data_IF_036413888716
#
_entry.id   IF_036413888716
#
_cell.length_a   1.000
_cell.length_b   1.000
_cell.length_c   1.000
_cell.angle_alpha   90.00
_cell.angle_beta   90.00
_cell.angle_gamma   90.00
#
_symmetry.space_group_name_H-M   'P 1'
#
loop_
_entity.id
_entity.type
_entity.pdbx_description
1 polymer ?
#
# COMPACT_ATOMS: atom_id res chain seq x y z
N UNK A 1 -2.54 22.01 -6.97
CA UNK A 1 -1.54 21.86 -8.49
C UNK A 1 -2.77 21.38 -9.13
N UNK A 2 -3.01 22.27 -10.37
CA UNK A 2 -4.02 21.75 -11.44
C UNK A 2 -3.65 20.65 -12.48
N UNK A 3 -3.96 20.23 -13.42
CA UNK A 3 -3.62 19.08 -14.18
C UNK A 3 -2.61 19.40 -15.35
N UNK A 4 -2.81 20.82 -15.71
CA UNK A 4 -1.20 21.12 -16.32
C UNK A 4 -0.02 21.48 -15.97
N UNK A 5 0.17 21.92 -14.89
CA UNK A 5 1.08 21.56 -13.94
C UNK A 5 1.83 19.96 -13.22
N UNK A 6 0.79 19.75 -13.35
CA UNK A 6 1.21 18.31 -12.73
C UNK A 6 1.70 17.55 -13.95
N UNK A 7 1.53 17.56 -15.38
CA UNK A 7 1.79 17.22 -16.39
C UNK A 7 3.52 17.72 -16.22
N UNK A 8 3.28 19.03 -16.46
CA UNK A 8 4.51 19.73 -16.21
C UNK A 8 5.72 18.82 -15.55
N UNK A 9 5.30 19.15 -14.38
CA UNK A 9 6.17 18.56 -13.20
C UNK A 9 6.52 17.26 -13.45
N UNK A 10 5.56 16.77 -14.25
CA UNK A 10 5.82 14.75 -14.48
C UNK A 10 7.29 15.18 -15.44
N UNK A 11 6.77 15.55 -16.60
CA UNK A 11 7.71 15.99 -17.80
C UNK A 11 8.61 16.69 -17.57
N UNK A 12 9.74 17.37 -16.66
CA UNK A 12 10.30 17.77 -15.55
C UNK A 12 11.23 16.73 -15.19
N UNK A 13 10.66 16.10 -14.17
CA UNK A 13 11.17 14.94 -13.77
C UNK A 13 11.62 13.72 -14.16
N UNK A 14 11.17 13.27 -15.56
CA UNK A 14 11.49 12.56 -16.32
C UNK A 14 12.82 13.08 -17.35
N UNK A 15 12.58 13.91 -17.75
CA UNK A 15 14.36 15.13 -18.12
C UNK A 15 15.20 14.97 -17.20
N UNK A 16 15.11 15.13 -15.69
CA UNK A 16 15.91 14.82 -15.03
C UNK A 16 16.46 13.53 -15.01
N UNK A 17 16.13 12.37 -15.06
CA UNK A 17 16.70 10.84 -15.25
C UNK A 17 15.62 10.01 -14.07
N UNK A 18 14.41 10.31 -13.59
CA UNK A 18 13.32 9.51 -13.41
C UNK A 18 13.02 8.71 -14.27
N UNK A 19 12.34 7.87 -13.76
CA UNK A 19 11.16 6.69 -14.74
C UNK A 19 9.92 7.49 -14.93
N UNK A 20 9.25 7.40 -15.89
CA UNK A 20 7.87 7.50 -15.64
C UNK A 20 7.30 7.62 -14.46
N UNK A 21 7.07 6.17 -14.44
CA UNK A 21 5.86 6.01 -12.76
C UNK A 21 6.84 6.54 -11.66
N UNK A 22 7.83 6.54 -11.76
CA UNK A 22 9.21 7.14 -10.27
C UNK A 22 8.52 8.77 -10.33
N UNK A 23 8.22 9.44 -11.80
CA UNK A 23 8.18 11.13 -11.82
C UNK A 23 6.74 11.41 -11.65
N UNK A 24 5.64 10.22 -12.14
CA UNK A 24 4.35 10.55 -11.62
C UNK A 24 3.96 10.88 -10.15
N UNK A 25 5.19 9.76 -9.54
CA UNK A 25 5.19 9.28 -7.87
C UNK A 25 5.61 10.48 -7.55
N UNK A 26 6.45 11.06 -7.01
CA UNK A 26 7.55 12.28 -7.49
C UNK A 26 6.26 13.36 -6.95
N UNK A 27 5.81 13.59 -8.43
CA UNK A 27 4.89 14.45 -8.47
C UNK A 27 3.41 14.20 -7.59
N UNK A 28 2.37 13.43 -7.48
CA UNK A 28 1.90 13.22 -6.63
C UNK A 28 2.31 13.35 -5.26
N UNK A 29 3.15 13.63 -4.86
CA UNK A 29 3.64 13.21 -3.44
C UNK A 29 4.12 14.79 -3.25
N UNK A 30 4.56 15.67 -4.30
CA UNK A 30 4.27 17.11 -4.51
C UNK A 30 3.07 17.72 -4.23
N UNK A 31 1.86 17.06 -4.53
CA UNK A 31 0.38 17.77 -4.77
C UNK A 31 0.21 17.29 -3.28
N UNK A 32 0.32 16.09 -3.01
CA UNK A 32 -0.02 15.67 -1.66
C UNK A 32 0.39 16.55 -0.12
N UNK A 33 1.72 17.19 -0.63
CA UNK A 33 2.51 17.96 0.31
C UNK A 33 1.82 19.77 0.27
N UNK A 34 1.25 20.16 -0.88
CA UNK A 34 0.72 21.10 -0.75
C UNK A 34 -1.19 21.31 0.38
N UNK A 35 -1.34 20.21 0.32
CA UNK A 35 -2.91 19.76 0.61
C UNK A 35 -2.51 20.46 2.48
N UNK A 36 -3.68 20.34 2.92
CA UNK A 36 -3.71 20.47 4.42
C UNK A 36 -3.75 19.43 5.13
N UNK A 37 -2.21 18.36 5.44
CA UNK A 37 -2.27 17.47 5.62
C UNK A 37 -3.12 17.74 7.71
N UNK A 38 -3.55 18.63 8.14
CA UNK A 38 -3.39 18.36 9.23
C UNK A 38 -4.97 17.99 9.56
N UNK A 39 -5.58 17.73 8.34
CA UNK A 39 -6.71 17.46 8.18
C UNK A 39 -6.66 15.34 8.29
N UNK A 40 -5.44 15.15 7.41
CA UNK A 40 -5.88 13.68 7.72
C UNK A 40 -5.41 12.96 9.26
N UNK A 41 -6.06 11.99 9.07
CA UNK A 41 -5.95 11.11 10.17
C UNK A 41 -4.88 10.25 9.69
N UNK A 42 -4.43 9.98 8.64
CA UNK A 42 -3.10 9.53 8.32
C UNK A 42 -1.93 9.87 8.94
N UNK A 43 -0.74 9.29 9.88
CA UNK A 43 0.30 9.41 10.36
C UNK A 43 1.57 8.61 9.82
N UNK A 44 2.64 9.00 10.11
CA UNK A 44 3.75 7.59 10.37
C UNK A 44 3.59 6.70 11.10
N UNK A 45 3.27 5.71 11.07
CA UNK A 45 3.09 4.32 11.89
C UNK A 45 1.66 3.98 11.92
N UNK A 46 0.59 5.05 11.17
CA UNK A 46 -0.75 4.17 10.39
C UNK A 46 -0.39 3.36 9.81
N UNK A 47 -0.89 2.02 9.60
CA UNK A 47 -0.63 1.27 8.65
C UNK A 47 -2.00 0.45 8.58
N UNK A 48 -2.92 0.87 8.45
CA UNK A 48 -4.25 1.00 8.17
C UNK A 48 -4.18 0.22 6.70
N UNK A 49 -4.01 0.65 5.62
CA UNK A 49 -3.94 0.96 4.68
C UNK A 49 -2.74 -0.48 3.96
N UNK A 50 -1.95 -0.92 4.79
CA UNK A 50 -1.20 -2.02 4.45
C UNK A 50 -1.40 -3.59 4.97
N UNK A 51 -2.87 -3.41 5.73
CA UNK A 51 -4.12 -4.54 5.28
C UNK A 51 -4.66 -4.40 4.75
N UNK A 52 -5.00 -4.00 3.69
CA UNK A 52 -5.48 -3.95 2.51
C UNK A 52 -4.85 -4.49 1.07
N UNK A 53 -5.99 -5.31 -0.05
CA UNK A 53 -5.22 -6.00 -1.26
C UNK A 53 -4.93 -4.83 -2.52
N UNK A 54 -3.64 -4.44 -2.58
CA UNK A 54 -3.54 -3.79 -3.60
C UNK A 54 -3.00 -3.97 -5.10
N UNK A 55 -3.63 -3.67 -6.52
CA UNK A 55 -3.06 -3.74 -7.32
C UNK A 55 -1.58 -3.23 -8.01
N UNK A 56 -0.25 -3.95 -8.80
CA UNK A 56 0.11 -3.42 -9.56
C UNK A 56 0.52 -3.43 -10.56
N UNK A 57 1.11 -2.63 -11.08
CA UNK A 57 1.46 -2.67 -12.71
C UNK A 57 2.95 -3.40 -12.71
N UNK A 58 3.25 -3.82 -13.88
CA UNK A 58 4.01 -3.99 -14.11
C UNK A 58 5.33 -3.01 -14.10
N UNK A 59 5.28 -1.56 -14.34
CA UNK A 59 6.00 -0.40 -13.99
C UNK A 59 6.14 -0.24 -12.92
N UNK A 60 5.50 -0.26 -11.75
CA UNK A 60 5.63 0.09 -10.87
C UNK A 60 6.39 -1.93 -9.86
N UNK A 61 5.69 -2.36 -10.45
CA UNK A 61 6.74 -3.74 -10.04
C UNK A 61 8.22 -2.96 -9.98
N UNK A 62 8.90 -2.83 -11.16
CA UNK A 62 10.16 -2.58 -11.94
C UNK A 62 10.73 -1.85 -10.75
N UNK A 63 9.77 -0.63 -10.60
CA UNK A 63 10.29 0.56 -9.65
C UNK A 63 10.74 -0.46 -8.48
N UNK A 64 9.40 -1.00 -7.60
CA UNK A 64 9.88 -1.63 -6.34
C UNK A 64 11.24 -2.74 -6.65
N UNK A 65 11.39 -3.56 -7.79
CA UNK A 65 12.45 -4.07 -7.66
C UNK A 65 13.71 -3.12 -7.41
N UNK A 66 13.99 -2.26 -8.83
CA UNK A 66 14.79 -1.06 -9.08
C UNK A 66 15.57 -0.92 -7.01
N UNK A 67 14.49 0.07 -6.49
CA UNK A 67 14.51 0.10 -4.87
C UNK A 67 14.98 -0.69 -4.27
N UNK A 68 14.37 -2.29 -4.17
CA UNK A 68 14.84 -3.24 -3.50
C UNK A 68 16.41 -3.68 -3.74
N UNK A 69 16.44 -3.47 -4.80
CA UNK A 69 17.94 -3.35 -5.37
C UNK A 69 19.21 -2.61 -5.00
N UNK A 70 18.71 -1.78 -4.65
CA UNK A 70 19.77 -0.59 -4.20
C UNK A 70 19.62 -0.56 -2.56
N UNK A 71 18.76 -1.29 -2.18
CA UNK A 71 19.28 -1.50 -0.72
C UNK A 71 20.04 -2.04 -0.50
N UNK A 72 20.79 -1.40 0.91
CA UNK A 72 21.75 -2.41 1.39
C UNK A 72 21.83 -3.88 1.68
N UNK A 73 22.67 -4.93 1.84
CA UNK A 73 21.88 -6.45 1.66
C UNK A 73 21.46 -6.12 3.47
N UNK A 74 21.93 -5.89 4.74
CA UNK A 74 21.26 -5.94 5.53
C UNK A 74 19.45 -5.18 5.46
N UNK A 75 18.95 -4.45 5.19
CA UNK A 75 17.89 -3.98 5.13
C UNK A 75 16.93 -4.89 3.72
N UNK A 76 17.47 -5.05 2.39
CA UNK A 76 16.82 -6.30 1.56
C UNK A 76 16.77 -7.20 2.37
N UNK A 77 17.73 -8.24 2.93
CA UNK A 77 17.85 -9.28 3.32
C UNK A 77 16.20 -9.05 4.31
N UNK A 78 16.53 -8.49 5.67
CA UNK A 78 14.92 -8.10 6.86
C UNK A 78 13.61 -8.33 5.36
N UNK A 79 14.00 -7.65 4.55
CA UNK A 79 12.29 -7.08 3.66
C UNK A 79 12.06 -8.62 2.84
N UNK A 80 13.37 -9.55 2.25
CA UNK A 80 12.95 -10.48 1.57
C UNK A 80 12.51 -11.83 2.64
N UNK A 81 13.36 -11.19 3.71
CA UNK A 81 12.86 -12.57 4.96
C UNK A 81 11.22 -12.39 5.12
N UNK A 82 10.27 -11.32 5.07
CA UNK A 82 9.04 -11.18 5.20
C UNK A 82 8.13 -11.72 4.04
N UNK A 83 8.85 -11.01 3.04
CA UNK A 83 8.02 -11.68 1.53
C UNK A 83 8.16 -13.08 1.09
N UNK A 84 8.91 -14.25 1.54
CA UNK A 84 9.32 -15.49 1.44
C UNK A 84 8.80 -15.86 2.26
N UNK A 85 8.48 -15.95 3.28
CA UNK A 85 7.41 -16.33 4.35
C UNK A 85 6.19 -16.23 3.91
N UNK A 86 5.61 -15.54 3.40
CA UNK A 86 4.05 -15.36 2.61
C UNK A 86 3.95 -15.48 1.43
N UNK A 87 4.80 -15.68 0.72
CA UNK A 87 4.71 -15.82 -0.99
C UNK A 87 3.97 -17.38 -0.99
N UNK A 88 4.34 -18.27 -0.30
CA UNK A 88 3.43 -19.48 -0.79
C UNK A 88 2.58 -19.50 0.10
N UNK A 89 2.26 -18.77 1.09
CA UNK A 89 0.22 -19.05 0.97
C UNK A 89 0.06 -18.11 0.49
N UNK A 90 0.50 -17.09 -0.09
CA UNK A 90 0.33 -16.42 -1.44
C UNK A 90 -0.37 -16.94 -2.09
N UNK A 91 0.31 -17.87 -2.93
CA UNK A 91 0.42 -18.26 -3.97
C UNK A 91 -0.79 -19.21 -4.01
N UNK A 92 -1.01 -20.20 -2.94
CA UNK A 92 -1.99 -20.99 -2.23
C UNK A 92 -3.33 -20.59 -2.41
N UNK A 93 -3.41 -19.06 -1.38
CA UNK A 93 -4.09 -18.61 -2.09
C UNK A 93 -5.10 -18.40 -3.49
N UNK A 94 -3.74 -17.95 -3.77
CA UNK A 94 -4.47 -17.51 -5.68
C UNK A 94 -4.67 -18.80 -6.31
N UNK A 95 -4.26 -19.72 -6.08
CA UNK A 95 -4.60 -21.05 -7.09
C UNK A 95 -6.14 -21.78 -6.40
N UNK A 96 -6.47 -21.81 -4.61
CA UNK A 96 -7.62 -21.82 -4.21
C UNK A 96 -8.97 -20.98 -5.03
N UNK A 97 -8.67 -20.21 -5.60
CA UNK A 97 -8.92 -18.85 -5.79
C UNK A 97 -9.21 -19.01 -7.18
N UNK A 98 -8.76 -19.82 -8.06
CA UNK A 98 -9.07 -20.09 -9.27
C UNK A 98 -7.95 -19.79 -9.95
N UNK A 99 -7.01 -19.05 -9.73
CA UNK A 99 -5.45 -18.73 -10.43
C UNK A 99 -6.09 -17.55 -11.82
N UNK A 100 -5.78 -17.37 -12.88
CA UNK A 100 -5.24 -16.76 -13.91
C UNK A 100 -6.99 -16.68 -14.26
N UNK A 101 -7.75 -17.80 -14.53
CA UNK A 101 -8.95 -18.24 -15.27
C UNK A 101 -10.47 -18.04 -14.28
N UNK A 102 -10.25 -17.42 -12.60
CA UNK A 102 -11.25 -16.75 -11.83
C UNK A 102 -11.30 -15.06 -12.55
N UNK A 103 -12.86 -15.01 -12.82
CA UNK A 103 -12.89 -13.46 -13.43
C UNK A 103 -13.13 -12.44 -12.56
N UNK A 104 -13.38 -13.59 -10.66
CA UNK A 104 -13.68 -12.47 -9.95
C UNK A 104 -12.54 -11.80 -9.19
N UNK A 105 -11.24 -12.45 -9.82
CA UNK A 105 -10.29 -11.38 -9.09
C UNK A 105 -10.02 -10.35 -10.43
N UNK A 106 -10.83 -10.35 -10.97
CA UNK A 106 -10.85 -8.37 -11.55
C UNK A 106 -12.02 -7.81 -10.21
N UNK A 107 -12.46 -8.19 -9.56
CA UNK A 107 -13.51 -8.04 -8.60
C UNK A 107 -13.02 -7.25 -7.65
N UNK A 108 -12.35 -5.83 -7.66
CA UNK A 108 -11.29 -5.42 -5.94
C UNK A 108 -12.49 -5.93 -5.08
N UNK A 109 -13.04 -5.63 -4.67
CA UNK A 109 -14.52 -5.66 -3.34
C UNK A 109 -14.56 -7.29 -3.03
N UNK A 110 -14.98 -8.00 -4.21
CA UNK A 110 -14.46 -9.46 -3.61
C UNK A 110 -13.57 -10.05 -2.99
N UNK A 111 -12.12 -9.28 -4.15
CA UNK A 111 -10.55 -10.19 -3.67
C UNK A 111 -10.55 -8.80 -2.25
N UNK A 112 -10.59 -8.13 -2.23
CA UNK A 112 -10.49 -7.22 -1.04
C UNK A 112 -11.34 -7.95 0.23
N UNK A 113 -12.37 -8.47 0.45
CA UNK A 113 -13.29 -9.17 1.37
C UNK A 113 -12.41 -11.06 1.27
N UNK A 114 -12.11 -11.00 0.95
CA UNK A 114 -10.99 -12.26 0.54
C UNK A 114 -9.58 -12.22 1.24
N UNK A 115 -9.16 -10.99 1.64
CA UNK A 115 -7.54 -10.87 2.06
C UNK A 115 -7.63 -11.15 3.44
N UNK A 116 -8.82 -11.34 4.33
CA UNK A 116 -9.08 -11.64 5.65
C UNK A 116 -7.89 -10.60 6.69
N UNK A 117 -7.56 -9.68 6.42
CA UNK A 117 -7.03 -8.83 7.46
C UNK A 117 -5.33 -9.55 7.35
N UNK A 118 -4.52 -9.78 6.29
CA UNK A 118 -3.28 -10.37 6.32
C UNK A 118 -2.67 -9.14 5.89
N UNK A 119 -1.65 -8.96 6.57
CA UNK A 119 -0.40 -7.54 6.49
C UNK A 119 0.26 -7.92 5.22
N UNK A 120 0.31 -6.43 4.22
CA UNK A 120 1.40 -6.36 3.68
C UNK A 120 3.02 -7.04 3.89
N UNK A 121 3.46 -7.94 2.69
CA UNK A 121 4.92 -8.32 3.27
C UNK A 121 5.95 -7.33 3.59
N UNK A 122 5.45 -5.85 2.90
CA UNK A 122 6.28 -5.02 3.26
C UNK A 122 6.29 -4.00 4.48
N UNK A 123 4.98 -4.54 5.18
CA UNK A 123 5.01 -3.87 6.53
C UNK A 123 5.86 -4.29 7.81
N UNK A 124 6.39 -3.19 8.33
CA UNK A 124 7.65 -3.83 9.61
C UNK A 124 6.80 -3.75 10.50
N UNK A 125 7.87 -4.19 11.55
CA UNK A 125 7.27 -4.36 13.08
C UNK A 125 7.12 -2.56 13.95
N UNK A 126 7.83 -1.78 13.30
CA UNK A 126 7.26 -0.43 14.23
C UNK A 126 6.09 -0.25 13.37
N UNK A 127 5.19 -0.95 12.47
CA UNK A 127 4.27 -0.50 11.93
C UNK A 127 3.98 0.58 10.54
N UNK A 128 5.36 0.83 10.02
CA UNK A 128 6.39 1.22 8.95
C UNK A 128 6.04 0.23 7.02
N UNK A 129 5.79 1.07 6.19
CA UNK A 129 5.91 0.68 4.87
C UNK A 129 7.34 0.27 4.69
N UNK A 130 8.23 -0.58 4.59
CA UNK A 130 9.23 -0.89 4.39
C UNK A 130 10.00 0.17 2.69
N UNK A 131 8.55 -0.54 1.68
CA UNK A 131 8.92 0.37 1.22
C UNK A 131 8.30 1.72 -0.30
N UNK A 132 7.79 2.66 1.27
CA UNK A 132 7.00 3.93 1.24
C UNK A 132 7.31 4.53 -0.23
N UNK A 133 8.67 4.75 -0.68
CA UNK A 133 9.13 5.38 -1.11
C UNK A 133 8.32 5.80 -2.71
N UNK A 134 8.02 3.85 -2.73
CA UNK A 134 7.95 3.46 -4.18
C UNK A 134 6.80 2.94 -3.90
N UNK A 135 5.83 3.11 -3.19
CA UNK A 135 4.58 2.48 -3.19
C UNK A 135 3.64 3.07 -4.16
N UNK A 136 2.51 1.55 -4.60
CA UNK A 136 1.94 1.59 -5.48
C UNK A 136 1.09 2.89 -5.85
N UNK A 137 0.68 3.04 -6.61
CA UNK A 137 -0.56 4.14 -7.00
C UNK A 137 -1.58 3.92 -5.96
N UNK A 138 -2.32 2.48 -5.54
CA UNK A 138 -3.37 2.38 -5.16
C UNK A 138 -2.78 2.66 -3.50
N UNK A 139 -1.61 2.11 -3.10
CA UNK A 139 -1.02 3.17 -1.90
C UNK A 139 -1.00 3.95 -1.35
N UNK A 140 -0.64 4.75 -2.43
CA UNK A 140 -0.55 6.13 -2.82
C UNK A 140 -1.78 7.26 -2.74
N UNK A 141 -2.73 6.28 -3.02
CA UNK A 141 -4.08 7.55 -3.42
C UNK A 141 -4.77 7.14 -2.07
N UNK A 142 -4.91 6.25 -1.47
CA UNK A 142 -5.14 5.46 -0.52
C UNK A 142 -5.04 6.15 0.96
N UNK A 143 -5.26 7.90 1.60
CA UNK A 143 -5.74 8.27 2.68
C UNK A 143 -7.17 8.52 3.63
N UNK A 144 -7.20 8.58 4.85
CA UNK A 144 -8.29 9.02 5.71
C UNK A 144 -8.24 10.15 5.95
N UNK A 145 -9.27 10.97 6.02
CA UNK A 145 -9.50 12.13 6.66
C UNK A 145 -10.08 11.87 8.21
N UNK A 146 -10.58 10.86 8.33
CA UNK A 146 -11.31 10.22 9.69
C UNK A 146 -10.85 9.14 10.45
N UNK A 147 -10.56 9.48 11.39
CA UNK A 147 -9.41 8.91 12.52
C UNK A 147 -10.17 7.29 13.29
N UNK A 148 -10.03 6.29 12.74
CA UNK A 148 -10.12 4.88 12.80
C UNK A 148 -10.56 4.47 13.88
N UNK A 149 -11.60 5.28 14.75
CA UNK A 149 -11.92 4.39 16.10
C UNK A 149 -12.49 3.41 15.73
N UNK A 150 -12.47 2.51 16.83
CA UNK A 150 -13.12 0.91 17.35
C UNK A 150 -14.38 1.39 17.02
N UNK A 151 -15.32 0.79 16.09
CA UNK A 151 -16.53 1.12 15.51
C UNK A 151 -17.19 0.41 17.35
N UNK A 152 -17.90 1.32 17.64
CA UNK A 152 -18.89 0.50 18.46
C UNK A 152 -20.07 -0.16 18.59
N UNK A 153 -20.23 -0.83 17.36
CA UNK A 153 -21.22 -1.74 16.86
C UNK A 153 -21.05 -3.14 17.55
N UNK A 154 -21.82 -2.88 18.66
CA UNK A 154 -22.22 -4.24 19.32
C UNK A 154 -23.04 -4.91 18.21
N UNK A 155 -22.71 -5.99 17.89
CA UNK A 155 -23.49 -6.90 16.75
C UNK A 155 -24.29 -7.99 17.55
N UNK A 156 -25.79 -7.78 17.55
CA UNK A 156 -26.88 -8.60 18.38
C UNK A 156 -26.83 -9.13 19.61
N UNK A 157 -25.89 -10.09 18.93
CA UNK A 157 -25.51 -11.40 20.30
C UNK A 157 -24.23 -11.83 20.44
N UNK A 158 -23.02 -10.24 20.15
CA UNK A 158 -21.52 -10.49 20.21
C UNK A 158 -21.01 -9.46 20.05
N UNK A 159 -19.48 -9.42 21.15
CA UNK A 159 -18.25 -8.39 20.40
C UNK A 159 -18.00 -8.38 19.53
N UNK A 160 -17.50 -7.92 18.64
CA UNK A 160 -16.58 -8.16 17.10
C UNK A 160 -14.72 -8.10 17.43
N UNK A 161 -14.75 -8.77 17.61
CA UNK A 161 -12.77 -8.65 17.45
C UNK A 161 -12.18 -7.76 16.82
N UNK A 162 -11.83 -7.11 17.41
CA UNK A 162 -10.76 -5.84 16.27
C UNK A 162 -10.05 -6.52 15.25
N UNK A 163 -10.23 -6.00 14.33
CA UNK A 163 -8.83 -6.27 13.58
C UNK A 163 -7.22 -5.76 13.78
N UNK A 164 -6.17 -6.78 13.28
CA UNK A 164 -4.90 -6.69 13.91
C UNK A 164 -4.41 -5.19 13.26
N UNK A 165 -5.16 -4.49 12.34
CA UNK A 165 -4.58 -3.05 12.00
C UNK A 165 -5.41 -2.24 12.41
N UNK A 166 -6.60 -2.21 13.24
CA UNK A 166 -7.24 -1.39 13.65
C UNK A 166 -6.53 -1.02 15.53
N UNK A 167 -5.86 -1.67 15.82
CA UNK A 167 -4.85 -1.37 16.92
C UNK A 167 -3.42 -0.43 16.12
N UNK A 168 -3.07 -0.24 14.86
CA UNK A 168 -2.31 0.48 14.23
C UNK A 168 -2.76 1.96 13.32
N UNK A 169 -4.05 2.10 13.59
CA UNK A 169 -4.86 2.91 12.83
C UNK A 169 -4.54 4.12 13.90
N UNK A 170 -4.63 4.29 15.08
CA UNK A 170 -4.88 4.83 16.22
C UNK A 170 -3.98 4.79 17.40
N UNK A 171 -2.27 4.30 16.96
CA UNK A 171 -1.43 4.58 17.82
C UNK A 171 -0.13 5.82 17.60
#
# INVERSE_FOLDING_TARGET
MTEEEFRKLVEIKVATGSSFVGAVYQAMDEAAAEEDQSKWACHKGCSACCYQMVHVTEGETTEIINYLNDLNRTRRKRIMKRVWKKIDSYWKWFQRMGGTGNQQLADDLWVRAQWDGKPCTFLNNSGACSIHKVRPFDCRSTYSTVVCNVPEYRISDGQRLPYQYEAWANK
#
